data_IF_699037772669
#
_entry.id   IF_699037772669
#
_cell.length_a   1.000
_cell.length_b   1.000
_cell.length_c   1.000
_cell.angle_alpha   90.00
_cell.angle_beta   90.00
_cell.angle_gamma   90.00
#
_symmetry.space_group_name_H-M   'P 1'
#
loop_
_entity.id
_entity.type
_entity.pdbx_description
1 polymer ?
#
# COMPACT_ATOMS: atom_id res chain seq x y z
N UNK A 1 34.61 -13.32 -4.22
CA UNK A 1 33.31 -14.17 -3.80
C UNK A 1 32.32 -13.36 -2.83
N UNK A 2 32.26 -11.70 -2.82
CA UNK A 2 31.43 -10.91 -2.23
C UNK A 2 29.93 -11.17 -2.98
N UNK A 3 29.88 -11.13 -4.20
CA UNK A 3 28.80 -11.12 -5.23
C UNK A 3 27.41 -12.23 -4.56
N UNK A 4 27.76 -13.22 -4.86
CA UNK A 4 27.01 -14.02 -4.18
C UNK A 4 26.09 -13.93 -2.94
N UNK A 5 26.74 -13.82 -2.22
CA UNK A 5 26.01 -13.63 -0.69
C UNK A 5 25.13 -12.40 -0.85
N UNK A 6 25.95 -11.22 -1.07
CA UNK A 6 24.96 -9.68 -1.23
C UNK A 6 24.09 -10.15 -2.35
N UNK A 7 23.80 -10.67 -3.15
CA UNK A 7 22.59 -11.04 -4.24
C UNK A 7 21.23 -11.88 -3.36
N UNK A 8 22.47 -13.03 -3.07
CA UNK A 8 21.40 -13.87 -1.96
C UNK A 8 20.37 -13.13 -0.87
N UNK A 9 20.89 -12.26 -0.08
CA UNK A 9 20.42 -11.10 0.59
C UNK A 9 19.14 -10.53 -0.21
N UNK A 10 19.70 -9.96 -1.30
CA UNK A 10 18.42 -9.58 -1.99
C UNK A 10 17.50 -10.22 -2.70
N UNK A 11 17.55 -11.42 -2.68
CA UNK A 11 16.49 -12.41 -3.13
C UNK A 11 15.75 -12.46 -2.02
N UNK A 12 16.01 -12.70 -1.27
CA UNK A 12 15.93 -12.92 0.19
C UNK A 12 14.20 -11.52 0.75
N UNK A 13 15.23 -10.25 0.17
CA UNK A 13 14.59 -9.18 0.84
C UNK A 13 13.30 -8.97 -0.68
N UNK A 14 14.09 -9.51 -1.34
CA UNK A 14 12.58 -9.28 -2.66
C UNK A 14 11.05 -10.53 -2.24
N UNK A 15 11.62 -11.59 -1.90
CA UNK A 15 10.32 -12.50 -1.31
C UNK A 15 9.53 -11.99 0.14
N UNK A 16 10.68 -11.31 1.06
CA UNK A 16 9.93 -10.91 2.18
C UNK A 16 8.92 -9.75 2.02
N UNK A 17 9.27 -9.34 0.62
CA UNK A 17 8.52 -7.44 0.32
C UNK A 17 7.32 -8.28 -0.59
N UNK A 18 7.68 -9.38 -1.19
CA UNK A 18 6.52 -9.79 -2.15
C UNK A 18 5.38 -10.44 -1.35
N UNK A 19 5.83 -10.92 -0.14
CA UNK A 19 4.83 -11.75 0.57
C UNK A 19 4.08 -10.44 1.16
N UNK A 20 4.67 -9.14 2.29
CA UNK A 20 4.37 -8.37 2.60
C UNK A 20 3.10 -7.71 1.76
N UNK A 21 3.85 -7.69 0.58
CA UNK A 21 3.02 -6.88 -0.24
C UNK A 21 1.17 -7.56 -0.60
N UNK A 22 1.47 -8.50 -1.14
CA UNK A 22 0.48 -9.45 -0.66
C UNK A 22 -0.38 -8.91 0.03
N UNK A 23 0.27 -9.64 1.59
CA UNK A 23 -0.64 -9.41 2.76
C UNK A 23 -1.39 -7.95 2.68
N UNK A 24 -0.68 -6.96 2.62
CA UNK A 24 -1.12 -5.66 2.65
C UNK A 24 -2.30 -5.44 1.61
N UNK A 25 -2.08 -5.98 0.16
CA UNK A 25 -3.17 -5.63 -1.08
C UNK A 25 -4.46 -6.69 -0.42
N UNK A 26 -4.75 -7.75 0.03
CA UNK A 26 -5.49 -8.86 0.91
C UNK A 26 -6.18 -7.60 1.92
N UNK A 27 -5.42 -7.02 2.82
CA UNK A 27 -5.96 -6.52 4.19
C UNK A 27 -6.65 -4.74 3.77
N UNK A 28 -5.95 -4.32 2.64
CA UNK A 28 -6.57 -3.07 1.79
C UNK A 28 -8.08 -3.60 1.45
N UNK A 29 -7.52 -4.49 0.47
CA UNK A 29 -9.08 -4.94 -0.07
C UNK A 29 -10.26 -5.30 0.89
N UNK A 30 -9.73 -5.59 1.57
CA UNK A 30 -10.86 -6.21 3.05
C UNK A 30 -11.53 -4.59 3.61
N UNK A 31 -10.61 -3.90 3.67
CA UNK A 31 -10.63 -2.73 5.09
C UNK A 31 -11.62 -1.81 4.07
N UNK A 32 -11.21 -1.90 2.67
CA UNK A 32 -12.11 -0.84 1.25
C UNK A 32 -13.35 -0.86 1.59
N UNK A 33 -13.71 -2.54 1.47
CA UNK A 33 -15.69 -2.94 1.38
C UNK A 33 -15.78 -2.34 2.49
N UNK A 34 -15.22 -2.84 3.66
CA UNK A 34 -16.19 -2.47 4.78
C UNK A 34 -15.76 -0.96 4.73
N UNK A 35 -15.37 -0.62 4.88
CA UNK A 35 -15.46 1.26 4.80
C UNK A 35 -16.67 1.75 3.40
N UNK A 36 -16.59 1.28 2.14
CA UNK A 36 -17.75 1.86 1.43
C UNK A 36 -18.96 1.22 1.66
N UNK A 37 -18.93 0.14 2.37
CA UNK A 37 -20.75 -0.48 3.35
C UNK A 37 -20.45 0.82 4.75
N UNK A 38 -19.71 1.16 5.02
CA UNK A 38 -19.80 2.29 5.94
C UNK A 38 -20.33 3.54 5.32
N UNK A 39 -20.12 4.01 4.41
CA UNK A 39 -20.02 5.31 3.48
C UNK A 39 -21.66 5.09 3.47
N UNK A 40 -21.94 3.81 2.67
CA UNK A 40 -23.13 3.42 1.88
C UNK A 40 -24.33 3.71 2.97
N UNK A 41 -23.39 3.27 4.60
CA UNK A 41 -24.64 3.30 5.38
C UNK A 41 -24.65 4.56 6.15
N UNK A 42 -23.48 5.58 5.67
CA UNK A 42 -23.50 6.74 6.77
C UNK A 42 -23.42 6.69 8.19
N UNK A 43 -22.17 5.95 7.77
CA UNK A 43 -21.30 5.54 9.40
C UNK A 43 -19.99 5.68 8.93
N UNK A 44 -19.32 6.30 8.10
CA UNK A 44 -17.83 6.85 7.64
C UNK A 44 -18.11 8.31 6.81
N UNK A 45 -17.47 9.29 7.40
CA UNK A 45 -17.37 10.38 6.72
C UNK A 45 -15.71 11.34 6.36
N UNK A 46 -15.24 10.52 6.46
CA UNK A 46 -13.73 10.45 6.12
C UNK A 46 -13.32 9.48 5.00
N UNK A 47 -12.28 10.24 4.48
CA UNK A 47 -11.66 8.91 3.43
C UNK A 47 -11.05 7.82 3.72
N UNK A 48 -10.73 7.12 3.04
CA UNK A 48 -10.16 5.99 3.34
C UNK A 48 -9.51 5.69 4.50
N UNK A 49 -8.49 6.50 4.11
CA UNK A 49 -7.07 6.26 4.83
C UNK A 49 -7.45 6.76 6.02
N UNK A 50 -7.88 7.91 6.06
CA UNK A 50 -8.08 7.98 7.80
C UNK A 50 -9.03 6.82 8.60
N UNK A 51 -9.86 6.81 7.85
CA UNK A 51 -11.06 6.10 8.78
C UNK A 51 -10.16 4.27 8.67
N UNK A 52 -9.54 3.77 7.86
CA UNK A 52 -8.75 2.34 8.24
C UNK A 52 -7.73 2.45 9.03
N UNK A 53 -6.80 3.91 9.23
CA UNK A 53 -6.54 3.68 10.47
C UNK A 53 -6.89 3.36 11.90
N UNK A 54 -7.85 4.35 11.78
CA UNK A 54 -8.93 4.52 13.00
C UNK A 54 -9.87 3.24 13.36
N UNK A 55 -10.34 2.43 12.55
CA UNK A 55 -11.56 1.67 12.58
C UNK A 55 -10.63 0.08 11.78
N UNK A 56 -9.23 -0.16 11.21
CA UNK A 56 -9.01 -1.44 10.67
C UNK A 56 -7.55 -1.55 11.00
N UNK A 57 -7.07 -1.80 12.53
CA UNK A 57 -6.17 -2.10 12.62
C UNK A 57 -5.11 -3.08 12.32
N UNK A 58 -5.99 -3.66 11.47
CA UNK A 58 -5.06 -4.73 10.57
C UNK A 58 -4.62 -3.86 8.89
N UNK A 59 -4.83 -3.04 9.05
CA UNK A 59 -4.41 -1.92 7.96
C UNK A 59 -2.95 -1.57 8.02
N UNK A 60 -3.16 -1.00 9.38
CA UNK A 60 -2.19 -0.08 9.69
C UNK A 60 -0.38 -0.96 9.55
N UNK A 61 -0.71 -2.04 10.47
CA UNK A 61 -0.12 -2.80 10.91
C UNK A 61 0.70 -3.58 9.26
N UNK A 62 -0.05 -4.12 8.18
CA UNK A 62 -0.08 -4.93 6.93
C UNK A 62 0.87 -3.59 6.39
N UNK A 63 0.19 -2.31 6.39
CA UNK A 63 1.33 -1.47 5.59
C UNK A 63 2.29 -0.72 6.24
N UNK A 64 2.87 -0.93 7.89
CA UNK A 64 3.88 -0.95 8.47
C UNK A 64 4.68 -2.17 7.65
N UNK A 65 4.53 -3.27 7.67
CA UNK A 65 5.48 -4.56 7.56
C UNK A 65 5.85 -4.11 5.86
N UNK A 66 4.83 -3.76 5.11
CA UNK A 66 5.33 -3.60 3.51
C UNK A 66 6.32 -2.66 3.77
N UNK A 67 6.01 -1.29 4.00
CA UNK A 67 7.24 -0.52 4.20
C UNK A 67 8.15 -0.33 4.92
N UNK A 68 8.57 -1.65 6.01
CA UNK A 68 9.42 -1.82 6.36
C UNK A 68 10.36 -2.55 5.49
N UNK A 69 10.02 -3.65 4.81
CA UNK A 69 10.47 -4.04 3.82
C UNK A 69 10.87 -3.86 2.44
N UNK A 70 9.91 -3.02 2.06
CA UNK A 70 10.35 -2.12 1.28
C UNK A 70 11.78 -1.67 1.73
N UNK A 71 12.19 -0.90 2.58
CA UNK A 71 12.88 -0.09 3.09
C UNK A 71 14.40 -1.16 2.96
N UNK A 72 14.35 -2.20 3.11
CA UNK A 72 14.92 -3.41 3.44
C UNK A 72 15.43 -3.48 2.01
N UNK A 73 14.46 -3.63 1.23
CA UNK A 73 14.62 -4.68 -0.15
C UNK A 73 15.63 -3.37 -0.75
N UNK A 74 15.51 -1.94 -0.46
CA UNK A 74 15.85 -0.59 -1.25
C UNK A 74 16.94 -0.12 -0.70
N UNK A 75 17.21 -0.92 0.66
CA UNK A 75 18.48 -0.34 1.13
C UNK A 75 19.74 -1.55 0.60
N UNK A 76 19.24 -2.76 0.32
CA UNK A 76 20.40 -4.07 -0.10
C UNK A 76 20.51 -3.60 -1.56
N UNK A 77 19.41 -3.31 -2.27
CA UNK A 77 19.44 -2.75 -3.61
C UNK A 77 20.31 -1.83 -4.08
N UNK A 78 20.49 -0.42 -3.18
CA UNK A 78 21.67 0.41 -3.16
C UNK A 78 22.64 -0.28 -2.83
N UNK A 79 23.36 -1.02 -1.71
CA UNK A 79 24.62 -1.53 -1.61
C UNK A 79 25.14 -2.14 -2.53
N UNK A 80 23.90 -2.58 -3.78
CA UNK A 80 24.54 -3.74 -5.10
C UNK A 80 24.71 -2.89 -5.89
N UNK A 81 23.44 -1.86 -6.99
CA UNK A 81 23.81 -1.33 -8.12
C UNK A 81 23.61 0.40 -7.73
N UNK A 82 23.80 1.04 -6.51
CA UNK A 82 23.91 2.17 -6.46
C UNK A 82 22.91 3.04 -6.61
N UNK A 83 23.68 4.25 -7.86
CA UNK A 83 23.23 5.28 -8.31
C UNK A 83 22.14 4.34 -8.97
N UNK A 84 21.83 3.52 -9.80
CA UNK A 84 20.01 3.01 -10.35
C UNK A 84 19.04 2.47 -9.80
N UNK A 85 19.58 1.91 -8.14
CA UNK A 85 18.61 1.83 -7.51
C UNK A 85 17.88 3.26 -6.48
N UNK A 86 19.05 4.19 -6.64
CA UNK A 86 18.02 5.66 -6.45
C UNK A 86 17.17 6.28 -7.16
N UNK A 87 17.41 5.75 -8.25
CA UNK A 87 16.18 6.37 -8.86
C UNK A 87 15.25 5.77 -9.33
N UNK A 88 15.23 4.31 -8.99
CA UNK A 88 14.11 3.43 -8.71
C UNK A 88 13.05 3.76 -7.85
N UNK A 89 13.53 4.03 -6.68
CA UNK A 89 13.47 4.74 -5.36
C UNK A 89 12.56 5.73 -5.46
N UNK A 90 13.36 6.83 -6.30
CA UNK A 90 12.47 8.20 -6.72
C UNK A 90 10.88 7.90 -8.00
N UNK A 91 11.65 7.14 -8.48
CA UNK A 91 10.34 6.96 -9.77
C UNK A 91 9.07 6.81 -8.99
N UNK A 92 9.54 5.04 -8.04
CA UNK A 92 8.54 4.76 -7.25
C UNK A 92 7.65 5.89 -6.15
N UNK A 93 8.42 6.56 -6.02
CA UNK A 93 7.89 7.13 -4.83
C UNK A 93 7.19 8.63 -5.47
N UNK A 94 7.20 9.28 -7.02
CA UNK A 94 6.69 9.67 -7.41
C UNK A 94 5.39 9.21 -8.17
N UNK A 95 5.47 7.84 -8.55
CA UNK A 95 4.28 6.89 -9.26
C UNK A 95 3.18 6.98 -7.74
N UNK A 96 3.86 6.76 -6.70
CA UNK A 96 3.11 6.62 -5.57
C UNK A 96 2.39 7.86 -5.23
N UNK A 97 3.10 8.78 -5.34
CA UNK A 97 2.37 10.11 -4.89
C UNK A 97 1.13 10.70 -6.20
N UNK A 98 1.11 10.34 -6.70
CA UNK A 98 0.48 10.45 -8.38
C UNK A 98 -0.82 9.22 -7.82
N UNK A 99 -0.67 8.30 -7.81
CA UNK A 99 -1.78 7.10 -6.89
C UNK A 99 -2.47 7.30 -6.10
N UNK A 100 -1.62 7.87 -4.75
CA UNK A 100 -2.40 8.80 -4.15
C UNK A 100 -3.28 9.70 -3.95
N UNK A 101 -3.02 10.61 -4.66
CA UNK A 101 -3.66 11.69 -5.24
C UNK A 101 -4.88 11.37 -6.08
N UNK A 102 -4.87 10.78 -6.44
CA UNK A 102 -5.70 10.05 -8.16
C UNK A 102 -6.96 9.34 -6.80
N UNK A 103 -6.02 8.38 -5.62
CA UNK A 103 -7.08 7.73 -4.95
C UNK A 103 -7.96 8.49 -3.72
N UNK A 104 -7.38 9.60 -3.42
CA UNK A 104 -8.00 10.71 -2.66
C UNK A 104 -9.09 11.30 -3.22
N UNK A 105 -8.32 11.66 -4.49
CA UNK A 105 -10.05 11.76 -5.38
C UNK A 105 -11.00 11.21 -5.22
N UNK A 106 -10.76 10.00 -5.51
CA UNK A 106 -12.57 8.85 -5.30
C UNK A 106 -12.55 8.86 -4.30
N UNK A 107 -11.93 8.97 -2.97
CA UNK A 107 -12.30 8.90 -1.74
C UNK A 107 -13.26 9.92 -1.46
N UNK A 108 -13.15 11.20 -1.61
CA UNK A 108 -13.83 12.47 -1.87
C UNK A 108 -14.86 12.39 -2.53
N UNK A 109 -15.46 12.31 -3.77
CA UNK A 109 -16.25 11.51 -4.64
C UNK A 109 -17.62 10.55 -4.02
N UNK A 110 -16.81 9.38 -3.43
CA UNK A 110 -17.61 8.20 -2.66
C UNK A 110 -18.03 9.18 -2.13
N UNK A 111 -17.68 9.70 -1.19
CA UNK A 111 -18.20 10.53 0.56
C UNK A 111 -18.98 11.80 0.36
N UNK A 112 -18.99 11.95 -0.91
CA UNK A 112 -20.14 13.50 -1.68
C UNK A 112 -21.48 12.85 -2.40
N UNK A 113 -21.31 11.16 -2.58
CA UNK A 113 -22.41 10.68 -3.55
C UNK A 113 -22.26 9.09 -3.08
N UNK A 114 -22.44 9.32 -2.02
CA UNK A 114 -22.22 7.38 -0.97
C UNK A 114 -23.33 6.72 -2.24
N UNK A 115 -24.35 6.86 -2.78
CA UNK A 115 -25.35 6.32 -3.81
C UNK A 115 -24.80 5.85 -4.80
N UNK A 116 -23.62 6.54 -5.29
CA UNK A 116 -23.01 5.43 -6.12
C UNK A 116 -21.95 4.08 -5.84
N UNK A 117 -22.36 3.92 -5.00
CA UNK A 117 -21.64 2.60 -4.38
C UNK A 117 -22.49 2.03 -4.87
N UNK A 118 -21.91 0.84 -5.80
CA UNK A 118 -22.90 -0.52 -6.41
C UNK A 118 -22.43 -1.60 -5.73
N UNK A 119 -23.09 -2.64 -5.38
CA UNK A 119 -23.42 -4.12 -4.93
C UNK A 119 -22.25 -4.70 -4.91
N UNK A 120 -21.88 -4.48 -6.45
CA UNK A 120 -20.04 -5.33 -6.91
C UNK A 120 -18.82 -4.27 -6.14
N UNK A 121 -19.31 -3.26 -5.85
CA UNK A 121 -18.29 -2.57 -5.11
C UNK A 121 -17.90 -3.29 -3.54
N UNK A 122 -19.03 -3.53 -2.80
CA UNK A 122 -19.05 -4.24 -1.55
C UNK A 122 -18.74 -6.11 -1.51
N UNK A 123 -18.59 -6.73 -2.90
CA UNK A 123 -18.31 -8.25 -3.38
C UNK A 123 -16.84 -8.38 -3.34
#
# INVERSE_FOLDING_TARGET
MSDSAQQERLNQAEKALQAASTEFENVEKKARKQWLSDVKMGLADKIFIQWAVQNYPQYYAAETQYRANQAQYDQINHSINGEVAQDEVKEREKARWFKGEDQRKKDEAILKDPDSIKDEDLE
#
